data_IF_953479915530
#
_entry.id   IF_953479915530
#
_cell.length_a   1.000
_cell.length_b   1.000
_cell.length_c   1.000
_cell.angle_alpha   90.00
_cell.angle_beta   90.00
_cell.angle_gamma   90.00
#
_symmetry.space_group_name_H-M   'P 1'
#
loop_
_entity.id
_entity.type
_entity.pdbx_description
1 polymer ?
#
# COMPACT_ATOMS: atom_id res chain seq x y z
N UNK A 1 8.72 -20.74 1.13
CA UNK A 1 8.39 -19.47 0.95
C UNK A 1 7.27 -19.68 0.63
N UNK A 2 5.53 -19.63 1.10
CA UNK A 2 4.31 -19.48 -0.08
C UNK A 2 3.85 -18.48 -0.81
N UNK A 3 2.90 -18.25 -1.43
CA UNK A 3 2.73 -17.69 -2.32
C UNK A 3 1.98 -16.29 -1.27
N UNK A 4 1.18 -16.98 0.01
CA UNK A 4 0.49 -15.88 0.80
C UNK A 4 1.83 -14.90 1.34
N UNK A 5 2.97 -15.62 1.80
CA UNK A 5 3.81 -15.18 2.54
C UNK A 5 4.59 -13.90 1.52
N UNK A 6 4.59 -14.08 0.42
CA UNK A 6 5.51 -13.15 -0.50
C UNK A 6 4.69 -12.15 -1.11
N UNK A 7 3.16 -12.27 -1.14
CA UNK A 7 2.04 -11.25 -0.98
C UNK A 7 2.10 -10.42 0.10
N UNK A 8 2.40 -10.90 1.01
CA UNK A 8 2.22 -10.20 2.55
C UNK A 8 3.57 -9.26 3.19
N UNK A 9 4.60 -10.10 2.38
CA UNK A 9 6.28 -9.18 2.61
C UNK A 9 6.76 -8.32 1.44
N UNK A 10 6.00 -8.44 0.18
CA UNK A 10 5.75 -7.39 -0.94
C UNK A 10 5.10 -6.42 -0.47
N UNK A 11 3.83 -6.54 0.16
CA UNK A 11 2.58 -5.63 0.71
C UNK A 11 3.37 -4.59 1.77
N UNK A 12 4.18 -5.53 2.33
CA UNK A 12 4.39 -4.51 3.68
C UNK A 12 5.89 -3.64 2.97
N UNK A 13 6.28 -4.17 2.66
CA UNK A 13 7.72 -3.34 1.73
C UNK A 13 7.09 -1.86 0.96
N UNK A 14 6.12 -2.53 0.29
CA UNK A 14 5.13 -1.13 -0.16
C UNK A 14 4.62 -0.25 0.88
N UNK A 15 4.39 -0.69 1.15
CA UNK A 15 3.60 -0.06 2.43
C UNK A 15 4.00 1.19 3.18
N UNK A 16 5.61 0.74 3.39
CA UNK A 16 6.61 1.16 4.26
C UNK A 16 7.03 2.61 2.43
N UNK A 17 6.72 2.47 0.85
CA UNK A 17 6.67 3.45 0.10
C UNK A 17 5.65 4.51 0.27
N UNK A 18 4.31 3.94 0.33
CA UNK A 18 3.28 4.44 0.41
C UNK A 18 3.34 5.70 1.34
N UNK A 19 3.63 5.14 2.71
CA UNK A 19 4.52 6.12 3.66
C UNK A 19 5.24 7.25 3.60
N UNK A 20 6.41 7.14 2.78
CA UNK A 20 7.05 7.79 2.10
C UNK A 20 6.80 8.45 1.51
N UNK A 21 5.35 8.07 0.67
CA UNK A 21 5.10 9.13 -0.54
C UNK A 21 3.88 9.99 0.05
N UNK A 22 3.20 9.67 0.76
CA UNK A 22 2.55 10.23 2.03
C UNK A 22 3.46 11.52 2.67
N UNK A 23 4.52 11.09 2.92
CA UNK A 23 5.75 12.18 3.46
C UNK A 23 5.47 13.05 2.61
N UNK A 24 5.94 12.74 0.92
CA UNK A 24 6.03 13.80 0.03
C UNK A 24 4.78 14.88 -0.08
N UNK A 25 4.01 14.25 -0.33
CA UNK A 25 2.93 15.29 -0.19
C UNK A 25 2.48 15.92 0.93
N UNK A 26 2.81 15.50 1.92
CA UNK A 26 2.80 16.55 3.52
C UNK A 26 3.77 17.83 2.99
N UNK A 27 4.79 17.62 2.72
CA UNK A 27 5.77 18.44 2.25
C UNK A 27 5.58 19.75 1.30
N UNK A 28 4.74 18.87 0.30
CA UNK A 28 4.16 19.71 -0.64
C UNK A 28 2.85 20.49 -0.27
N UNK A 29 2.06 20.17 0.60
CA UNK A 29 1.08 20.80 1.27
C UNK A 29 1.52 22.06 2.56
N UNK A 30 2.70 21.92 2.82
CA UNK A 30 3.12 23.09 4.04
C UNK A 30 3.08 24.36 3.76
N UNK A 31 3.76 24.54 2.28
CA UNK A 31 3.53 26.34 2.31
C UNK A 31 2.24 26.46 2.51
N UNK A 32 1.08 26.10 1.89
CA UNK A 32 -0.60 26.12 1.67
C UNK A 32 -0.74 26.38 3.31
N UNK A 33 -0.10 25.85 4.80
CA UNK A 33 -0.40 25.95 5.53
C UNK A 33 0.16 27.42 6.59
N UNK A 34 1.36 27.49 6.03
CA UNK A 34 2.43 28.34 6.34
C UNK A 34 1.60 29.80 6.07
N UNK A 35 1.22 29.80 4.64
CA UNK A 35 0.36 30.82 4.10
C UNK A 35 -0.74 31.02 4.87
N UNK A 36 -1.87 30.22 4.86
CA UNK A 36 -2.98 30.61 6.08
C UNK A 36 -2.64 30.97 7.30
N UNK A 37 -1.71 30.60 7.71
CA UNK A 37 -1.17 31.03 9.21
C UNK A 37 -0.66 32.84 8.90
N UNK A 38 -0.26 33.05 8.00
CA UNK A 38 0.40 34.23 7.62
C UNK A 38 -0.80 35.10 7.16
N UNK A 39 -1.75 34.85 6.36
CA UNK A 39 -3.14 35.36 6.15
C UNK A 39 -4.06 35.93 7.13
N UNK A 40 -4.14 34.56 7.85
CA UNK A 40 -4.84 34.61 9.15
C UNK A 40 -4.71 35.77 10.25
N UNK A 41 -3.28 35.94 10.25
CA UNK A 41 -2.89 36.55 11.29
C UNK A 41 -2.54 38.31 10.70
N UNK A 42 -2.72 38.14 9.30
CA UNK A 42 -2.47 39.62 8.81
C UNK A 42 -3.93 40.52 9.03
N UNK A 43 -5.19 39.32 8.66
CA UNK A 43 -6.39 39.92 8.83
C UNK A 43 -6.17 40.53 9.99
N UNK A 44 -6.37 39.23 11.01
CA UNK A 44 -6.93 39.85 12.57
C UNK A 44 -5.99 41.01 13.45
N UNK A 45 -4.74 40.84 12.59
CA UNK A 45 -3.89 42.01 13.30
C UNK A 45 -4.60 43.65 12.40
N UNK A 46 -4.84 43.36 11.00
CA UNK A 46 -5.88 45.03 10.25
C UNK A 46 -7.00 44.88 11.08
N UNK A 47 -7.60 44.65 11.80
CA UNK A 47 -8.91 44.77 11.83
C UNK A 47 -9.76 45.75 12.47
N UNK A 48 -10.35 46.49 12.20
CA UNK A 48 -11.02 47.74 13.03
C UNK A 48 -10.97 47.43 14.34
N UNK A 49 -11.04 48.25 15.88
CA UNK A 49 -11.54 47.94 16.37
C UNK A 49 -13.25 47.93 16.87
N UNK A 50 -14.09 48.53 16.22
CA UNK A 50 -15.29 48.22 16.13
C UNK A 50 -15.79 46.97 15.19
N UNK A 51 -15.11 46.83 14.48
CA UNK A 51 -15.07 44.76 13.64
C UNK A 51 -15.16 43.61 15.16
N UNK A 52 -14.29 43.98 16.19
CA UNK A 52 -14.15 43.17 17.23
C UNK A 52 -15.19 43.40 18.23
N UNK A 53 -16.60 44.37 17.81
CA UNK A 53 -17.73 44.30 18.89
C UNK A 53 -18.37 42.72 19.17
N UNK A 54 -18.45 42.93 19.79
CA UNK A 54 -19.66 40.78 20.09
C UNK A 54 -20.81 40.78 19.03
N UNK A 55 -21.13 42.16 18.82
CA UNK A 55 -22.17 41.92 17.48
C UNK A 55 -22.03 41.99 16.22
N UNK A 56 -20.86 42.30 16.31
CA UNK A 56 -20.68 42.56 14.65
C UNK A 56 -19.49 41.88 13.81
N UNK A 57 -18.68 40.86 14.20
CA UNK A 57 -17.83 39.77 13.62
C UNK A 57 -18.42 38.92 12.33
N UNK A 58 -19.64 39.28 11.82
CA UNK A 58 -19.52 38.23 10.78
C UNK A 58 -18.66 38.27 9.56
N UNK A 59 -18.53 39.98 8.82
CA UNK A 59 -17.17 40.04 8.43
C UNK A 59 -15.43 39.12 8.29
N UNK A 60 -15.13 39.65 9.27
CA UNK A 60 -14.46 38.53 10.11
C UNK A 60 -14.67 37.41 9.72
N UNK A 61 -15.73 36.64 10.50
CA UNK A 61 -16.12 35.03 10.16
C UNK A 61 -15.78 34.69 8.63
N UNK A 62 -16.70 35.34 7.91
CA UNK A 62 -16.43 35.23 6.54
C UNK A 62 -15.17 35.09 5.92
N UNK A 63 -14.46 36.40 6.23
CA UNK A 63 -13.19 36.19 5.82
C UNK A 63 -12.19 35.39 6.19
N UNK A 64 -12.47 34.89 7.41
CA UNK A 64 -11.59 33.47 8.08
C UNK A 64 -12.01 32.21 7.40
N UNK A 65 -13.05 32.12 7.22
CA UNK A 65 -13.55 30.60 6.29
C UNK A 65 -13.12 30.94 5.00
N UNK A 66 -12.86 32.21 4.04
CA UNK A 66 -12.70 32.25 2.70
C UNK A 66 -10.70 31.92 2.57
N UNK A 67 -10.50 32.40 3.84
CA UNK A 67 -8.65 32.55 3.91
C UNK A 67 -8.40 30.49 3.97
N UNK A 68 -9.35 30.37 4.93
CA UNK A 68 -8.93 28.63 4.89
C UNK A 68 -9.75 27.89 4.20
N UNK A 69 -10.30 27.69 3.42
CA UNK A 69 -11.01 27.31 2.45
C UNK A 69 -10.00 27.53 1.02
N UNK A 70 -9.65 29.03 0.76
CA UNK A 70 -8.71 28.52 -0.40
C UNK A 70 -7.27 27.83 -0.18
N UNK A 71 -7.03 27.97 1.52
CA UNK A 71 -5.88 27.23 1.73
C UNK A 71 -5.57 25.59 1.57
N UNK A 72 -7.08 24.96 1.76
CA UNK A 72 -7.42 23.46 1.64
C UNK A 72 -7.66 23.60 0.29
N UNK A 73 -8.12 24.02 -0.43
CA UNK A 73 -8.02 23.66 -1.72
C UNK A 73 -6.95 23.93 -1.99
N UNK A 74 -5.79 24.53 -2.18
CA UNK A 74 -4.42 24.92 -2.45
C UNK A 74 -4.10 23.89 -1.92
N UNK A 75 -4.30 22.92 -0.53
CA UNK A 75 -3.47 21.69 -0.08
C UNK A 75 -3.77 20.34 -1.59
N UNK A 76 -5.56 20.54 -1.40
CA UNK A 76 -6.04 19.39 -2.35
C UNK A 76 -5.21 19.21 -3.84
N UNK A 77 -5.24 20.64 -4.53
CA UNK A 77 -4.35 20.64 -6.25
C UNK A 77 -2.95 20.33 -5.70
N UNK A 78 -2.23 20.34 -4.70
CA UNK A 78 -0.82 19.98 -4.48
C UNK A 78 -0.72 18.41 -4.38
N UNK A 79 -2.00 17.47 -4.13
CA UNK A 79 -1.89 16.21 -4.10
C UNK A 79 -1.93 15.37 -5.29
N UNK A 80 -1.05 14.68 -5.53
CA UNK A 80 -0.70 13.47 -6.68
C UNK A 80 -1.54 12.42 -5.99
N UNK A 81 -2.35 12.37 -6.34
CA UNK A 81 -3.71 11.03 -5.55
C UNK A 81 -4.35 10.65 -6.82
N UNK A 82 -4.57 11.52 -7.82
CA UNK A 82 -4.36 10.34 -9.22
C UNK A 82 -3.47 9.71 -10.17
N UNK A 83 -2.24 9.89 -10.03
CA UNK A 83 -1.08 9.72 -10.36
C UNK A 83 -0.73 8.35 -9.73
N UNK A 84 -0.62 8.47 -8.20
CA UNK A 84 -0.72 7.75 -7.18
C UNK A 84 -1.59 6.12 -7.31
N UNK A 85 -2.96 6.30 -7.53
CA UNK A 85 -3.99 5.50 -7.79
C UNK A 85 -3.85 4.74 -8.89
N UNK A 86 -3.18 5.45 -10.28
CA UNK A 86 -2.84 4.62 -11.07
C UNK A 86 -2.02 3.25 -10.96
N UNK A 87 -0.57 4.52 -10.35
CA UNK A 87 0.27 3.66 -10.18
C UNK A 87 0.61 2.22 -8.96
N UNK A 88 -0.40 2.55 -8.06
CA UNK A 88 -1.44 1.40 -7.12
C UNK A 88 -1.90 0.08 -8.21
N UNK A 89 -2.34 0.18 -8.61
CA UNK A 89 -3.05 -0.73 -9.81
C UNK A 89 -2.27 -1.46 -10.19
N UNK A 90 -1.02 -0.59 -11.19
CA UNK A 90 0.17 -1.13 -12.08
C UNK A 90 0.65 -2.14 -10.73
N UNK A 91 1.15 -1.81 -9.67
CA UNK A 91 1.72 -2.27 -8.42
C UNK A 91 1.36 -3.79 -8.24
N UNK A 92 -0.24 -3.47 -8.18
CA UNK A 92 -0.83 -4.77 -7.00
C UNK A 92 -1.39 -5.74 -8.63
N UNK A 93 -1.53 -5.23 -10.04
CA UNK A 93 -1.28 -6.39 -11.08
C UNK A 93 0.21 -7.19 -10.96
N UNK A 94 1.36 -6.19 -11.03
CA UNK A 94 2.17 -6.82 -10.94
C UNK A 94 2.78 -8.42 -10.08
N UNK A 95 1.96 -7.53 -8.51
CA UNK A 95 2.08 -8.17 -7.48
C UNK A 95 1.68 -9.36 -7.29
N UNK A 96 0.35 -9.32 -7.50
CA UNK A 96 -0.67 -10.39 -7.48
C UNK A 96 -0.33 -11.23 -8.32
N UNK A 97 -0.20 -11.37 -10.27
CA UNK A 97 0.41 -12.10 -11.55
C UNK A 97 1.89 -12.52 -11.09
N UNK A 98 2.81 -11.99 -9.92
CA UNK A 98 3.60 -12.99 -9.41
C UNK A 98 3.24 -13.88 -8.49
N UNK A 99 1.88 -13.92 -8.01
CA UNK A 99 1.66 -14.66 -6.84
C UNK A 99 0.77 -16.33 -7.53
N UNK A 100 -0.04 -15.78 -8.73
CA UNK A 100 -0.94 -16.83 -9.37
C UNK A 100 -0.35 -17.88 -10.54
N UNK A 101 -0.78 -18.60 -10.73
CA UNK A 101 -0.46 -19.58 -12.20
C UNK A 101 -1.28 -18.93 -13.28
N UNK A 102 -2.41 -18.42 -13.35
CA UNK A 102 -2.92 -17.97 -14.37
C UNK A 102 -2.98 -16.48 -14.76
N UNK A 103 -3.53 -15.99 -15.95
CA UNK A 103 -3.43 -14.44 -16.40
C UNK A 103 -4.48 -13.75 -15.37
N UNK A 104 -3.93 -12.40 -15.75
CA UNK A 104 -5.00 -11.86 -14.73
C UNK A 104 -5.63 -11.37 -15.83
N UNK A 105 -7.52 -10.60 -15.19
CA UNK A 105 -8.08 -9.76 -15.99
C UNK A 105 -7.56 -8.63 -16.37
N UNK A 106 -7.74 -8.75 -17.82
CA UNK A 106 -7.47 -7.26 -18.91
C UNK A 106 -8.34 -6.38 -18.23
N UNK A 107 -7.79 -4.90 -18.78
CA UNK A 107 -8.92 -3.55 -18.95
C UNK A 107 -9.25 -3.04 -17.77
N UNK A 108 -8.54 -2.76 -16.58
CA UNK A 108 -8.73 -2.05 -15.49
C UNK A 108 -9.34 -0.91 -16.43
N UNK A 109 -10.31 -0.26 -16.23
CA UNK A 109 -10.97 1.29 -16.00
C UNK A 109 -10.03 2.17 -15.51
N UNK A 110 -9.00 2.81 -16.23
CA UNK A 110 -7.89 3.09 -15.26
C UNK A 110 -8.88 4.75 -15.22
N UNK A 111 -10.16 5.74 -15.83
CA UNK A 111 -10.90 6.51 -15.60
C UNK A 111 -11.94 6.34 -14.40
N UNK A 112 -12.67 5.26 -14.39
CA UNK A 112 -12.76 4.62 -13.01
C UNK A 112 -11.86 4.84 -11.71
N UNK A 113 -10.70 4.42 -11.95
CA UNK A 113 -9.58 4.36 -10.88
C UNK A 113 -9.08 5.92 -10.52
N UNK A 114 -8.78 6.87 -11.45
CA UNK A 114 -8.80 8.36 -10.59
C UNK A 114 -10.09 8.73 -10.29
N UNK A 115 -11.29 8.49 -10.65
CA UNK A 115 -12.71 8.75 -10.09
C UNK A 115 -13.09 8.37 -8.50
N UNK A 116 -11.96 7.27 -8.37
CA UNK A 116 -11.88 6.94 -6.76
C UNK A 116 -11.45 8.01 -6.03
N UNK A 117 -10.70 8.66 -6.26
CA UNK A 117 -9.65 10.28 -5.57
C UNK A 117 -11.06 10.76 -5.11
N UNK A 118 -12.16 11.25 -5.38
CA UNK A 118 -13.16 12.10 -4.91
C UNK A 118 -14.29 11.09 -4.65
N UNK A 119 -14.73 10.15 -5.43
CA UNK A 119 -15.89 9.39 -5.07
C UNK A 119 -15.96 8.49 -4.14
N UNK A 120 -14.91 7.54 -3.45
CA UNK A 120 -14.69 6.99 -2.66
C UNK A 120 -15.12 7.36 -1.61
N UNK A 121 -16.20 6.79 -0.98
CA UNK A 121 -16.20 6.76 0.53
C UNK A 121 -15.99 6.05 1.28
N UNK A 122 -15.04 6.73 2.35
CA UNK A 122 -13.78 5.87 3.46
C UNK A 122 -15.14 5.81 4.48
N UNK A 123 -15.10 4.89 5.13
CA UNK A 123 -15.77 4.65 6.80
C UNK A 123 -14.49 4.32 7.64
N UNK A 124 -14.64 5.71 8.18
CA UNK A 124 -13.79 6.60 9.57
C UNK A 124 -14.01 6.44 11.04
N UNK A 125 -13.71 5.10 11.55
CA UNK A 125 -14.09 5.67 13.34
C UNK A 125 -13.39 6.65 14.01
N UNK A 126 -14.23 7.58 14.40
CA UNK A 126 -13.71 8.80 14.85
C UNK A 126 -14.61 8.97 16.20
N UNK A 127 -14.12 8.66 17.32
CA UNK A 127 -14.58 8.48 18.91
C UNK A 127 -15.74 7.27 18.69
N UNK A 128 -16.86 7.84 19.36
CA UNK A 128 -18.06 6.97 19.76
C UNK A 128 -18.57 7.18 17.93
N UNK A 129 -18.18 7.79 16.83
CA UNK A 129 -18.82 7.58 15.59
C UNK A 129 -18.05 7.23 14.62
N UNK A 130 -19.07 6.63 13.42
CA UNK A 130 -18.72 5.96 12.57
C UNK A 130 -18.99 7.28 11.09
N UNK A 131 -18.20 7.85 10.39
CA UNK A 131 -18.00 9.17 9.90
C UNK A 131 -17.97 8.34 8.28
N UNK A 132 -19.00 8.27 7.04
CA UNK A 132 -18.53 8.26 5.73
C UNK A 132 -18.20 9.55 4.70
N UNK A 133 -16.80 9.47 4.75
CA UNK A 133 -16.84 10.52 3.95
C UNK A 133 -15.94 10.29 2.68
N UNK A 134 -15.89 11.34 1.88
CA UNK A 134 -15.04 11.27 0.59
C UNK A 134 -13.74 12.03 0.83
N UNK A 135 -12.35 12.10 0.14
CA UNK A 135 -11.27 12.70 0.00
C UNK A 135 -11.74 14.41 0.32
N UNK A 136 -12.59 14.98 -0.58
CA UNK A 136 -13.02 15.90 -0.30
C UNK A 136 -13.35 16.57 1.02
N UNK A 137 -14.81 15.52 1.26
CA UNK A 137 -15.52 15.80 2.50
C UNK A 137 -14.51 15.92 3.83
N UNK A 138 -13.79 15.02 3.95
CA UNK A 138 -12.69 15.22 4.82
C UNK A 138 -11.75 16.49 5.04
N UNK A 139 -11.72 16.83 3.68
CA UNK A 139 -10.93 18.18 3.71
C UNK A 139 -11.59 19.60 4.42
N UNK A 140 -12.58 19.67 3.38
CA UNK A 140 -14.18 20.28 4.05
C UNK A 140 -14.25 20.39 5.31
N UNK A 141 -14.36 19.38 6.37
CA UNK A 141 -14.65 19.06 7.62
C UNK A 141 -13.23 19.69 8.36
N UNK A 142 -12.32 19.48 7.83
CA UNK A 142 -10.84 19.90 7.76
C UNK A 142 -11.09 21.60 8.01
N UNK A 143 -11.10 21.98 6.96
CA UNK A 143 -11.22 23.22 6.72
C UNK A 143 -12.56 24.49 7.35
N UNK A 144 -13.24 23.64 8.28
CA UNK A 144 -14.21 24.62 8.59
C UNK A 144 -14.18 23.99 10.20
N UNK A 145 -13.61 22.90 10.95
CA UNK A 145 -12.62 22.66 12.26
C UNK A 145 -11.51 23.78 11.91
N UNK A 146 -10.83 24.27 11.05
CA UNK A 146 -10.01 25.07 11.70
C UNK A 146 -10.67 26.92 11.59
N UNK A 147 -11.65 26.72 10.65
CA UNK A 147 -12.30 28.40 10.81
C UNK A 147 -12.83 28.20 12.08
N UNK A 148 -13.73 27.55 12.27
CA UNK A 148 -14.12 27.70 13.84
C UNK A 148 -13.43 27.69 15.07
N UNK A 149 -12.06 27.06 14.92
CA UNK A 149 -11.39 27.27 15.64
C UNK A 149 -10.38 28.42 15.96
N UNK A 150 -10.34 28.92 14.85
CA UNK A 150 -9.72 30.02 14.55
C UNK A 150 -10.66 31.94 15.17
N UNK A 151 -11.49 31.18 14.71
CA UNK A 151 -13.29 32.23 15.21
C UNK A 151 -13.21 32.06 16.81
N UNK A 152 -13.02 30.94 17.49
CA UNK A 152 -13.41 30.83 18.43
C UNK A 152 -12.46 31.37 19.75
N UNK A 153 -10.51 31.38 19.44
CA UNK A 153 -9.78 32.28 19.58
C UNK A 153 -10.11 33.82 19.76
N UNK A 154 -10.66 34.58 18.77
CA UNK A 154 -10.98 35.59 18.57
C UNK A 154 -11.82 35.97 19.72
N UNK A 155 -12.78 35.06 19.44
CA UNK A 155 -13.95 35.30 20.25
C UNK A 155 -13.72 35.38 21.76
N UNK A 156 -12.93 34.67 22.01
CA UNK A 156 -12.91 34.38 23.70
C UNK A 156 -11.73 35.54 23.87
N UNK A 157 -10.60 35.53 22.87
CA UNK A 157 -10.08 36.88 22.95
C UNK A 157 -10.58 38.21 23.26
N UNK A 158 -11.82 38.08 22.74
CA UNK A 158 -12.35 39.93 22.98
C UNK A 158 -13.07 39.62 23.98
N UNK A 159 -13.90 38.67 24.53
CA UNK A 159 -14.33 38.86 25.90
C UNK A 159 -13.21 38.71 27.20
N UNK A 160 -12.24 38.28 26.93
CA UNK A 160 -10.98 38.49 27.71
C UNK A 160 -10.30 39.77 27.98
N UNK A 161 -10.47 40.49 26.70
CA UNK A 161 -9.95 42.10 26.76
C UNK A 161 -8.39 42.06 26.33
N UNK A 162 -8.08 41.04 25.17
CA UNK A 162 -6.87 40.98 24.64
C UNK A 162 -6.99 41.69 23.27
N UNK A 163 -5.59 41.83 23.01
CA UNK A 163 -5.26 42.97 21.95
C UNK A 163 -5.81 41.95 20.45
N UNK A 164 -5.71 42.75 19.25
CA UNK A 164 -5.48 42.16 17.51
C UNK A 164 -4.29 41.18 18.10
N UNK A 165 -3.27 42.01 18.26
CA UNK A 165 -1.82 41.29 17.81
C UNK A 165 -2.14 40.05 18.78
N UNK A 166 -2.26 39.97 20.38
CA UNK A 166 -2.56 38.74 20.73
C UNK A 166 -3.12 37.43 19.81
N UNK A 167 -4.18 38.49 19.75
CA UNK A 167 -5.31 36.81 18.94
C UNK A 167 -4.71 36.67 17.89
N UNK A 168 -3.93 37.28 16.95
CA UNK A 168 -3.97 36.78 15.64
C UNK A 168 -2.27 36.27 15.97
N UNK A 169 -1.36 36.38 17.24
CA UNK A 169 -0.36 35.26 16.96
C UNK A 169 -1.01 33.75 17.65
N UNK A 170 -2.28 34.22 18.60
CA UNK A 170 -2.69 32.79 18.73
C UNK A 170 -3.84 31.81 17.81
N UNK A 171 -3.98 32.72 17.09
CA UNK A 171 -4.42 32.18 15.44
C UNK A 171 -3.37 31.72 14.72
N UNK A 172 -2.19 31.87 14.34
CA UNK A 172 -1.59 31.64 13.48
C UNK A 172 -0.58 30.46 14.33
N UNK A 173 -0.53 30.23 15.57
CA UNK A 173 0.11 29.17 16.22
C UNK A 173 -0.78 27.81 16.31
N UNK A 174 -2.00 28.06 16.41
CA UNK A 174 -3.07 27.38 16.51
C UNK A 174 -3.08 26.41 14.58
N UNK A 175 -2.78 27.45 13.59
CA UNK A 175 -2.93 26.88 12.06
C UNK A 175 -1.33 26.19 12.41
N UNK A 176 -0.11 26.96 12.72
CA UNK A 176 1.22 26.41 12.35
C UNK A 176 1.50 25.11 13.16
N UNK A 177 0.69 24.71 14.36
CA UNK A 177 0.25 23.78 15.65
C UNK A 177 -0.32 22.95 15.16
N UNK A 178 -1.98 22.83 15.62
CA UNK A 178 -2.37 21.70 15.49
C UNK A 178 -3.44 21.51 14.53
N UNK A 179 -3.59 22.77 13.60
CA UNK A 179 -4.19 22.83 12.57
C UNK A 179 -3.17 21.95 11.15
N UNK A 180 -2.24 22.35 11.32
CA UNK A 180 -0.68 21.26 10.31
C UNK A 180 -0.82 19.47 10.91
N UNK A 181 -0.65 19.48 12.02
CA UNK A 181 -0.80 18.03 12.41
C UNK A 181 -1.69 17.38 11.44
N UNK A 182 -3.39 17.91 12.45
CA UNK A 182 -4.44 17.74 11.46
C UNK A 182 -4.81 17.69 10.06
N UNK A 183 -4.09 18.06 9.13
CA UNK A 183 -3.56 18.60 8.00
C UNK A 183 -2.82 17.17 7.35
N UNK A 184 -1.73 16.92 8.23
CA UNK A 184 -1.06 15.79 8.01
C UNK A 184 -1.54 14.25 8.32
N UNK A 185 -2.50 14.29 9.32
CA UNK A 185 -3.41 13.14 9.43
C UNK A 185 -4.66 12.92 8.08
N UNK A 186 -5.07 14.14 7.98
CA UNK A 186 -5.87 13.93 6.14
C UNK A 186 -5.20 13.60 5.43
N UNK A 187 -4.06 13.91 5.42
CA UNK A 187 -3.01 13.80 3.81
C UNK A 187 -2.93 12.05 4.09
N UNK A 188 -2.46 11.65 4.75
CA UNK A 188 -2.25 10.66 5.31
C UNK A 188 -3.59 9.49 5.25
N UNK A 189 -4.16 9.75 5.58
CA UNK A 189 -5.81 9.00 5.51
C UNK A 189 -6.02 8.90 3.97
N UNK A 190 -6.15 10.26 3.65
CA UNK A 190 -6.17 10.34 1.94
C UNK A 190 -5.42 8.72 1.31
N UNK A 191 -4.11 9.07 1.29
CA UNK A 191 -3.10 8.74 0.45
C UNK A 191 -2.99 7.29 0.99
N UNK A 192 -3.69 6.94 2.00
CA UNK A 192 -3.74 5.18 2.43
C UNK A 192 -5.20 4.69 1.55
N UNK A 193 -5.77 5.43 1.85
CA UNK A 193 -7.47 5.04 1.54
C UNK A 193 -7.61 4.99 0.13
N UNK A 194 -6.86 5.74 -1.07
CA UNK A 194 -6.69 5.42 -2.12
C UNK A 194 -5.51 4.55 -2.77
N UNK A 195 -4.01 4.41 -2.02
CA UNK A 195 -3.69 2.96 -2.05
C UNK A 195 -4.93 1.56 -2.29
N UNK A 196 -5.12 1.66 -0.89
CA UNK A 196 -6.31 0.88 -0.44
C UNK A 196 -7.53 0.65 -1.80
N UNK A 197 -8.37 1.49 -1.76
CA UNK A 197 -8.91 1.59 -3.22
C UNK A 197 -8.84 1.02 -4.18
N UNK A 198 -7.52 1.95 -4.83
CA UNK A 198 -6.61 1.28 -6.24
C UNK A 198 -6.85 -0.74 -5.93
N UNK A 199 -6.28 -1.00 -4.94
CA UNK A 199 -6.15 -2.26 -4.55
C UNK A 199 -7.08 -2.80 -5.07
N UNK A 200 -7.85 -2.82 -4.07
CA UNK A 200 -9.56 -3.30 -4.53
C UNK A 200 -10.16 -3.91 -5.77
N UNK A 201 -9.79 -2.31 -6.79
CA UNK A 201 -10.07 -2.57 -8.29
C UNK A 201 -9.69 -3.99 -8.82
N UNK A 202 -8.25 -4.06 -8.20
CA UNK A 202 -7.76 -5.02 -8.91
C UNK A 202 -8.02 -6.41 -8.40
N UNK A 203 -8.00 -6.48 -7.09
CA UNK A 203 -8.60 -7.77 -7.00
C UNK A 203 -10.48 -7.91 -7.24
N UNK A 204 -11.20 -6.85 -7.04
CA UNK A 204 -12.59 -7.00 -7.71
C UNK A 204 -12.75 -7.48 -9.60
N UNK A 205 -11.28 -6.96 -10.18
CA UNK A 205 -11.38 -7.40 -11.51
C UNK A 205 -10.77 -9.17 -11.49
N UNK A 206 -10.24 -9.33 -10.50
CA UNK A 206 -10.02 -11.00 -10.26
C UNK A 206 -10.14 -11.58 -9.14
N UNK A 207 -11.57 -11.58 -9.49
CA UNK A 207 -12.35 -12.22 -7.87
C UNK A 207 -13.00 -13.55 -8.33
N UNK A 208 -12.72 -14.04 -9.27
CA UNK A 208 -12.79 -15.96 -9.61
C UNK A 208 -11.67 -16.11 -9.50
N UNK A 209 -10.64 -15.63 -9.10
CA UNK A 209 -9.39 -16.53 -8.41
C UNK A 209 -8.91 -16.13 -6.76
N UNK A 210 -9.31 -15.47 -6.12
CA UNK A 210 -9.30 -14.55 -5.25
C UNK A 210 -10.74 -15.23 -3.64
N UNK A 211 -10.07 -15.90 -2.75
CA UNK A 211 -10.90 -16.27 -1.65
C UNK A 211 -11.84 -15.27 -1.07
N UNK A 212 -10.62 -13.99 -0.91
CA UNK A 212 -10.96 -12.84 -0.09
C UNK A 212 -9.52 -11.78 -0.10
N UNK A 213 -10.04 -11.22 1.00
CA UNK A 213 -9.23 -10.15 1.56
C UNK A 213 -9.12 -10.28 2.85
N UNK A 214 -7.64 -10.74 3.63
CA UNK A 214 -7.14 -10.89 4.99
C UNK A 214 -6.89 -8.97 5.14
N UNK A 215 -7.22 -8.52 5.86
CA UNK A 215 -6.99 -7.27 7.04
C UNK A 215 -5.25 -8.00 7.62
N UNK A 216 -4.64 -6.88 7.16
CA UNK A 216 -3.22 -6.78 8.05
C UNK A 216 -2.78 -5.91 8.33
N UNK A 217 -2.84 -5.50 10.14
CA UNK A 217 -2.36 -4.42 10.80
C UNK A 217 -1.09 -4.25 10.95
N UNK A 218 -0.26 -3.30 11.01
CA UNK A 218 0.77 -2.88 11.22
C UNK A 218 0.93 -2.96 13.14
N UNK A 219 2.46 -4.36 12.69
CA UNK A 219 2.53 -4.67 14.23
C UNK A 219 2.93 -3.96 15.13
N UNK A 220 2.78 -2.31 15.64
CA UNK A 220 3.90 -1.34 16.19
C UNK A 220 2.98 -0.93 17.37
N UNK A 221 3.54 -0.32 18.61
CA UNK A 221 2.40 0.25 19.90
C UNK A 221 1.40 1.17 19.52
N UNK A 222 1.45 1.76 18.39
CA UNK A 222 0.48 2.87 17.60
C UNK A 222 -0.43 2.16 16.38
N UNK A 223 -0.68 1.14 16.49
CA UNK A 223 -1.77 0.57 16.15
C UNK A 223 -3.49 0.27 17.06
N UNK A 224 -4.39 0.92 16.57
CA UNK A 224 -5.04 1.27 17.00
C UNK A 224 -5.76 0.10 17.79
N UNK A 225 -6.97 0.02 18.62
CA UNK A 225 -7.79 -1.02 19.24
C UNK A 225 -8.49 -1.62 18.04
N UNK A 226 -9.16 -1.02 17.01
CA UNK A 226 -10.32 -1.26 16.19
C UNK A 226 -9.59 -2.02 14.93
N UNK A 227 -7.92 -1.65 14.65
CA UNK A 227 -7.07 -2.61 13.60
C UNK A 227 -6.50 -3.45 14.46
N UNK A 228 -6.06 -3.40 15.87
CA UNK A 228 -5.81 -4.80 16.19
C UNK A 228 -7.00 -6.40 16.36
N UNK A 229 -7.76 -5.75 16.73
CA UNK A 229 -9.50 -6.39 16.73
C UNK A 229 -9.74 -7.12 15.00
N UNK A 230 -9.41 -6.24 14.31
CA UNK A 230 -9.37 -7.36 12.78
C UNK A 230 -8.10 -7.55 12.31
N UNK A 231 -7.27 -7.94 13.19
CA UNK A 231 -6.04 -8.36 12.38
C UNK A 231 -6.40 -9.70 12.36
N UNK A 232 -6.02 -10.17 10.89
CA UNK A 232 -6.06 -11.79 10.58
C UNK A 232 -7.50 -11.92 9.98
N UNK A 233 -8.16 -10.53 10.42
CA UNK A 233 -9.62 -11.01 10.02
C UNK A 233 -9.58 -11.76 8.41
N UNK A 234 -10.85 -12.19 8.04
CA UNK A 234 -11.00 -12.44 6.55
C UNK A 234 -12.16 -11.73 5.60
N UNK A 235 -12.34 -10.96 5.10
CA UNK A 235 -13.12 -10.74 4.62
C UNK A 235 -14.06 -11.26 3.11
N UNK A 236 -14.89 -11.27 2.79
CA UNK A 236 -14.95 -11.59 1.23
C UNK A 236 -14.74 -9.88 0.34
N UNK A 237 -14.10 -9.98 -0.89
CA UNK A 237 -14.15 -9.11 -1.54
C UNK A 237 -14.94 -8.16 -1.41
N UNK A 238 -14.42 -6.79 -1.47
CA UNK A 238 -15.35 -5.47 -1.38
C UNK A 238 -16.36 -5.51 -0.51
N UNK A 239 -16.52 -6.37 0.42
CA UNK A 239 -17.34 -6.91 1.82
C UNK A 239 -17.03 -6.64 3.08
N UNK A 240 -17.64 -5.53 3.85
CA UNK A 240 -16.64 -5.77 5.25
C UNK A 240 -15.91 -4.31 5.61
N UNK A 241 -15.59 -4.11 6.86
CA UNK A 241 -14.51 -2.98 7.18
C UNK A 241 -13.38 -3.09 6.18
N UNK A 242 -12.84 -1.98 6.08
CA UNK A 242 -11.36 -1.31 4.51
C UNK A 242 -10.94 -0.12 5.09
N UNK A 243 -9.34 -0.37 5.54
CA UNK A 243 -8.59 0.47 6.37
C UNK A 243 -8.56 2.00 4.79
N UNK A 244 -8.32 2.62 5.58
CA UNK A 244 -8.41 3.30 6.67
C UNK A 244 -9.31 3.21 7.76
N UNK A 245 -9.25 2.45 8.44
CA UNK A 245 -10.69 2.27 9.57
C UNK A 245 -10.62 3.53 10.83
N UNK A 246 -9.93 4.74 10.51
CA UNK A 246 -9.58 5.63 11.53
C UNK A 246 -8.51 6.78 11.12
N UNK A 247 -8.41 7.86 11.30
CA UNK A 247 -7.68 8.77 10.75
C UNK A 247 -6.12 8.41 11.24
N UNK A 248 -5.31 8.12 10.65
CA UNK A 248 -3.73 7.89 10.75
C UNK A 248 -3.51 6.53 10.31
N UNK A 249 -4.88 5.82 9.71
CA UNK A 249 -4.80 4.12 10.19
C UNK A 249 -3.58 3.72 8.40
N UNK A 250 -2.66 2.39 9.01
CA UNK A 250 -1.65 1.87 8.02
C UNK A 250 -1.84 0.73 8.27
N UNK A 251 -3.24 0.05 8.77
CA UNK A 251 -3.22 -1.19 8.20
C UNK A 251 -3.84 -0.94 6.59
N UNK A 252 -3.54 -2.14 6.28
CA UNK A 252 -3.63 -3.09 4.69
C UNK A 252 -4.56 -3.90 4.58
N UNK A 253 -5.32 -4.24 3.32
CA UNK A 253 -5.85 -5.11 3.05
C UNK A 253 -5.20 -6.35 2.14
N UNK A 254 -5.03 -7.98 2.08
CA UNK A 254 -4.11 -8.58 1.40
C UNK A 254 -4.98 -9.86 0.81
N UNK A 255 -5.18 -10.00 -0.41
CA UNK A 255 -5.94 -10.91 -1.40
C UNK A 255 -5.12 -12.72 -0.63
N UNK A 256 -6.15 -13.14 -0.57
CA UNK A 256 -6.18 -14.80 -0.47
C UNK A 256 -6.63 -14.85 -1.91
N UNK A 257 -5.33 -15.69 -2.63
CA UNK A 257 -5.19 -16.21 -3.47
C UNK A 257 -6.45 -17.65 -3.17
N UNK A 258 -7.27 -18.46 -4.42
CA UNK A 258 -7.97 -19.59 -3.64
C UNK A 258 -6.60 -20.84 -4.38
N UNK A 259 -6.51 -21.44 -3.37
CA UNK A 259 -5.39 -22.89 -3.78
C UNK A 259 -4.98 -23.33 -4.83
N UNK A 260 -6.15 -23.48 -5.98
CA UNK A 260 -6.04 -24.19 -7.08
C UNK A 260 -5.19 -22.83 -8.01
N UNK A 261 -4.92 -21.84 -7.46
CA UNK A 261 -4.46 -20.43 -8.50
C UNK A 261 -3.13 -20.37 -7.75
N UNK A 262 -2.66 -20.75 -6.70
CA UNK A 262 -1.45 -20.28 -6.37
C UNK A 262 -0.26 -21.34 -7.03
N UNK A 263 1.05 -20.21 -7.13
CA UNK A 263 1.89 -20.30 -7.59
C UNK A 263 2.64 -21.48 -6.46
N UNK A 264 2.77 -22.84 -6.47
CA UNK A 264 3.20 -23.50 -5.40
C UNK A 264 4.70 -23.08 -5.36
N UNK A 265 4.92 -22.93 -3.90
CA UNK A 265 5.95 -22.27 -3.65
C UNK A 265 7.20 -22.41 -4.07
N UNK A 266 7.64 -21.38 -5.21
CA UNK A 266 9.29 -22.06 -5.39
C UNK A 266 10.43 -20.98 -5.49
N UNK A 267 11.60 -21.68 -4.38
CA UNK A 267 12.55 -20.83 -4.26
C UNK A 267 13.31 -20.73 -5.84
N UNK A 268 14.54 -19.74 -6.43
CA UNK A 268 15.36 -20.36 -7.42
C UNK A 268 16.99 -20.87 -6.76
N UNK A 269 17.29 -21.39 -7.46
CA UNK A 269 19.14 -21.60 -6.93
C UNK A 269 19.71 -21.06 -8.18
N UNK A 270 20.75 -21.34 -8.05
CA UNK A 270 21.83 -20.76 -8.89
C UNK A 270 22.25 -21.31 -9.98
N UNK A 271 22.06 -21.66 -11.36
CA UNK A 271 22.65 -22.30 -12.46
C UNK A 271 23.39 -21.90 -13.29
N UNK A 272 24.23 -22.44 -13.94
CA UNK A 272 25.05 -22.15 -15.01
C UNK A 272 24.07 -21.18 -16.32
N UNK A 273 23.14 -21.77 -16.96
CA UNK A 273 22.11 -20.81 -18.07
C UNK A 273 21.22 -19.45 -17.03
N UNK A 274 21.67 -18.97 -15.73
CA UNK A 274 20.94 -18.21 -15.11
C UNK A 274 19.76 -19.35 -13.93
N UNK A 275 19.28 -18.39 -12.87
CA UNK A 275 18.64 -18.90 -11.97
C UNK A 275 18.01 -19.97 -12.21
N UNK A 276 17.89 -20.82 -11.71
CA UNK A 276 16.83 -22.10 -12.15
C UNK A 276 15.95 -22.52 -10.84
N UNK A 277 14.41 -23.14 -11.07
CA UNK A 277 13.62 -23.26 -9.81
C UNK A 277 14.34 -24.51 -8.98
N UNK A 278 13.91 -24.20 -7.60
CA UNK A 278 14.76 -24.58 -6.36
C UNK A 278 14.30 -26.40 -6.30
N UNK A 279 13.43 -26.96 -6.94
CA UNK A 279 12.69 -28.38 -7.40
C UNK A 279 13.29 -28.88 -8.84
N UNK A 280 13.90 -28.00 -9.46
CA UNK A 280 14.93 -28.89 -10.28
C UNK A 280 15.96 -30.14 -9.57
N UNK A 281 15.96 -31.03 -9.48
CA UNK A 281 16.90 -31.87 -9.58
C UNK A 281 17.83 -31.35 -10.73
N UNK A 282 19.18 -32.35 -10.39
CA UNK A 282 20.56 -31.61 -10.90
C UNK A 282 20.44 -32.52 -12.41
N UNK A 283 20.20 -34.12 -12.21
CA UNK A 283 18.99 -34.99 -13.17
C UNK A 283 18.06 -34.20 -13.75
N UNK A 284 17.06 -33.75 -13.57
CA UNK A 284 16.04 -32.81 -14.26
C UNK A 284 17.02 -31.72 -14.73
N UNK A 285 17.48 -31.08 -14.45
CA UNK A 285 18.53 -29.60 -15.00
C UNK A 285 18.91 -30.60 -16.16
N UNK A 286 19.97 -31.41 -16.18
CA UNK A 286 21.05 -32.39 -16.36
C UNK A 286 20.67 -32.76 -18.31
N UNK A 287 19.06 -33.67 -18.00
CA UNK A 287 18.30 -34.06 -18.71
C UNK A 287 17.51 -32.65 -19.62
N UNK A 288 17.54 -31.24 -19.68
CA UNK A 288 17.33 -30.53 -20.57
C UNK A 288 18.56 -30.28 -21.13
N UNK A 289 19.77 -30.44 -20.94
CA UNK A 289 20.91 -30.12 -21.83
C UNK A 289 21.06 -30.91 -23.39
N UNK A 290 21.74 -29.90 -24.03
CA UNK A 290 21.79 -30.20 -25.21
C UNK A 290 23.08 -32.04 -25.20
N UNK A 291 22.59 -32.47 -26.00
CA UNK A 291 23.05 -34.12 -25.79
C UNK A 291 24.67 -34.10 -25.54
N UNK A 292 25.17 -32.96 -26.89
CA UNK A 292 26.47 -32.90 -26.71
C UNK A 292 27.68 -32.55 -25.32
N UNK A 293 26.37 -32.20 -24.45
CA UNK A 293 26.66 -31.33 -23.16
C UNK A 293 26.99 -32.36 -22.06
N UNK A 294 25.29 -33.21 -22.35
CA UNK A 294 25.46 -34.65 -21.31
C UNK A 294 26.31 -35.65 -21.91
N UNK A 295 26.58 -36.27 -22.66
CA UNK A 295 27.91 -36.88 -23.21
C UNK A 295 29.20 -35.82 -22.70
N UNK A 296 29.36 -34.98 -23.03
CA UNK A 296 30.53 -34.43 -21.87
C UNK A 296 30.75 -34.50 -20.22
N UNK A 297 29.78 -34.17 -19.70
CA UNK A 297 29.25 -34.25 -18.73
C UNK A 297 29.35 -35.47 -17.88
N UNK A 298 28.78 -36.87 -18.66
CA UNK A 298 29.01 -38.44 -18.05
C UNK A 298 29.16 -39.19 -18.87
N UNK A 299 30.05 -39.09 -20.16
CA UNK A 299 30.54 -39.66 -21.14
C UNK A 299 29.47 -40.55 -21.48
N UNK A 300 30.02 -41.05 -22.97
CA UNK A 300 28.80 -41.03 -24.34
C UNK A 300 27.83 -42.61 -23.51
N UNK A 301 28.33 -43.60 -23.04
CA UNK A 301 27.71 -44.19 -22.31
C UNK A 301 26.77 -44.23 -21.69
N UNK A 302 27.31 -43.64 -20.47
CA UNK A 302 26.36 -43.72 -19.63
C UNK A 302 25.10 -42.33 -19.65
N UNK A 303 25.57 -41.40 -20.49
CA UNK A 303 24.71 -40.42 -21.13
C UNK A 303 23.23 -41.25 -21.96
N UNK A 304 23.90 -41.98 -22.29
CA UNK A 304 22.80 -42.84 -23.23
C UNK A 304 21.88 -43.60 -22.19
N UNK A 305 22.38 -44.12 -21.52
CA UNK A 305 21.55 -44.59 -20.25
C UNK A 305 21.01 -44.24 -19.95
N UNK A 306 21.23 -42.81 -19.43
CA UNK A 306 20.49 -41.55 -18.80
C UNK A 306 19.35 -40.69 -19.73
N UNK A 307 19.76 -40.30 -20.74
CA UNK A 307 18.88 -39.63 -21.53
C UNK A 307 17.82 -41.14 -21.98
N UNK A 308 17.99 -42.27 -22.30
CA UNK A 308 17.20 -43.54 -22.32
C UNK A 308 16.03 -43.41 -21.14
N UNK A 309 16.54 -43.00 -20.05
CA UNK A 309 15.82 -43.30 -18.98
C UNK A 309 15.91 -44.40 -18.12
N UNK A 310 16.63 -45.34 -18.72
CA UNK A 310 16.98 -46.48 -17.95
C UNK A 310 17.83 -46.69 -16.46
N UNK A 311 18.58 -45.19 -16.41
CA UNK A 311 19.01 -45.03 -15.34
C UNK A 311 19.13 -43.38 -15.06
N UNK A 312 18.52 -43.48 -13.85
CA UNK A 312 18.79 -42.07 -12.97
C UNK A 312 19.81 -41.53 -12.40
N UNK A 313 20.29 -40.31 -12.57
CA UNK A 313 21.46 -39.73 -12.51
C UNK A 313 22.17 -40.62 -10.94
N UNK A 314 21.13 -40.69 -9.83
CA UNK A 314 21.44 -40.80 -8.63
C UNK A 314 22.01 -42.19 -8.40
N UNK A 315 22.15 -43.51 -9.55
CA UNK A 315 22.11 -44.34 -9.25
C UNK A 315 23.70 -44.69 -10.08
N UNK A 316 24.53 -43.76 -10.62
CA UNK A 316 25.48 -44.01 -10.89
C UNK A 316 26.61 -43.62 -10.23
N UNK A 317 26.57 -43.30 -8.86
CA UNK A 317 27.37 -43.60 -7.83
C UNK A 317 26.38 -44.84 -6.19
N UNK A 318 27.60 -45.48 -5.74
CA UNK A 318 27.66 -46.20 -4.80
C UNK A 318 26.78 -45.17 -3.18
N UNK A 319 26.98 -45.77 -2.43
CA UNK A 319 26.06 -45.17 -1.39
C UNK A 319 27.34 -44.39 -0.56
N UNK A 320 28.49 -44.60 -0.97
CA UNK A 320 29.60 -43.66 -0.43
C UNK A 320 29.97 -42.78 -1.19
N UNK A 321 29.52 -42.43 -2.27
CA UNK A 321 29.47 -41.72 -3.55
C UNK A 321 30.54 -42.01 -4.41
N UNK A 322 30.73 -43.32 -4.28
CA UNK A 322 32.23 -43.46 -5.30
C UNK A 322 31.32 -44.01 -6.99
N UNK A 323 31.60 -43.54 -7.92
CA UNK A 323 31.14 -43.70 -9.40
C UNK A 323 31.41 -44.88 -9.58
N UNK A 324 30.02 -45.63 -9.98
CA UNK A 324 30.12 -47.09 -10.22
C UNK A 324 31.11 -47.41 -11.99
N UNK A 325 31.49 -48.65 -12.23
CA UNK A 325 32.08 -48.24 -13.70
C UNK A 325 30.35 -48.98 -14.32
N UNK A 326 30.61 -49.26 -16.03
CA UNK A 326 29.78 -49.42 -16.80
C UNK A 326 29.48 -51.19 -16.60
N UNK A 327 30.40 -51.68 -16.29
CA UNK A 327 30.10 -53.45 -15.52
C UNK A 327 29.70 -53.38 -14.65
N UNK A 328 30.02 -52.36 -13.25
CA UNK A 328 28.82 -52.84 -11.99
C UNK A 328 27.80 -52.28 -12.43
N UNK A 329 27.27 -51.05 -12.85
CA UNK A 329 26.06 -50.58 -13.36
C UNK A 329 25.34 -51.45 -14.20
N UNK A 330 25.93 -52.54 -14.88
CA UNK A 330 25.13 -53.53 -15.83
C UNK A 330 25.00 -54.97 -14.78
N UNK A 331 25.83 -55.10 -13.94
CA UNK A 331 25.60 -56.36 -12.78
C UNK A 331 24.16 -55.66 -11.85
N UNK A 332 24.48 -54.15 -11.20
CA UNK A 332 23.44 -53.68 -9.83
C UNK A 332 21.71 -53.80 -10.43
N UNK A 333 21.87 -53.55 -11.89
CA UNK A 333 20.85 -53.10 -12.53
C UNK A 333 20.58 -53.56 -13.57
N UNK A 334 20.95 -55.22 -13.78
CA UNK A 334 20.34 -55.80 -14.74
C UNK A 334 20.18 -55.43 -16.30
N UNK A 335 21.13 -54.77 -17.12
CA UNK A 335 20.82 -53.84 -18.03
C UNK A 335 21.95 -54.57 -19.28
N UNK A 336 20.36 -55.38 -19.98
CA UNK A 336 21.19 -55.46 -21.57
C UNK A 336 21.61 -54.13 -22.07
N UNK A 337 22.61 -54.23 -23.11
CA UNK A 337 23.38 -53.42 -23.71
C UNK A 337 23.88 -53.90 -25.02
N UNK A 338 22.98 -53.70 -25.84
CA UNK A 338 23.37 -53.99 -27.40
C UNK A 338 24.71 -53.22 -27.53
#
# INVERSE_FOLDING_TARGET
MTADFRLLERLIRHQVLVQRFSGSQIKAAMPAIRKLAKDLRQRIAGGDATEFAMGRMVALERDIQLLVATATDGIQQVLDLEDFAVQEVEFTQRLLGAAVSVDLAEGINMDMVRAITTRRQMQLVSGDTIKRLTIPAMFDEFSEAVGRDALRIVQAGVLEGRTQQQMSRDVAKLVTTRSRRQAETVIRTATNGIGGAARNEVYAANSDILEGEKWTSTLDGKTSAVCRSRDGEVYRLNQGPRPPAHYGCRSLMRPIVKEEYRIAAVGQRASMDGPVDSRVTYGGWLKRQPDAFVDDVLGPRRAELFRSGKLRIDQFTDDAGRSLTLEQLRQRYDLTMQ
#
